data_IF_126403564254
#
_entry.id   IF_126403564254
#
_cell.length_a   1.000
_cell.length_b   1.000
_cell.length_c   1.000
_cell.angle_alpha   90.00
_cell.angle_beta   90.00
_cell.angle_gamma   90.00
#
_symmetry.space_group_name_H-M   'P 1'
#
loop_
_entity.id
_entity.type
_entity.pdbx_description
1 polymer ?
#
# COMPACT_ATOMS: atom_id res chain seq x y z
N UNK A 1 1.78 -8.91 13.11
CA UNK A 1 0.24 -8.29 13.28
C UNK A 1 0.16 -7.33 12.32
N UNK A 2 0.03 -7.17 11.12
CA UNK A 2 -0.74 -6.79 10.27
C UNK A 2 -1.53 -7.74 10.01
N UNK A 3 -1.21 -9.01 9.26
CA UNK A 3 -2.07 -9.90 8.95
C UNK A 3 -2.94 -10.59 10.24
N UNK A 4 -2.80 -10.40 11.12
CA UNK A 4 -3.28 -10.55 12.21
C UNK A 4 -5.21 -9.74 12.47
N UNK A 5 -4.46 -8.55 12.34
CA UNK A 5 -5.45 -7.43 12.35
C UNK A 5 -6.12 -7.67 11.03
N UNK A 6 -5.46 -7.39 10.26
CA UNK A 6 -6.44 -6.97 8.97
C UNK A 6 -7.46 -9.12 8.47
N UNK A 7 -7.07 -9.94 9.09
CA UNK A 7 -7.96 -11.17 8.88
C UNK A 7 -8.87 -11.22 10.35
N UNK A 8 -8.77 -10.39 11.16
CA UNK A 8 -9.96 -10.59 12.35
C UNK A 8 -11.10 -9.60 11.39
N UNK A 9 -10.54 -8.34 11.01
CA UNK A 9 -11.32 -7.21 10.35
C UNK A 9 -12.39 -7.96 9.18
N UNK A 10 -11.71 -8.76 8.20
CA UNK A 10 -12.23 -9.60 7.42
C UNK A 10 -13.25 -10.38 8.08
N UNK A 11 -13.11 -10.95 9.06
CA UNK A 11 -13.86 -11.80 9.72
C UNK A 11 -15.44 -11.01 10.22
N UNK A 12 -15.04 -10.27 10.55
CA UNK A 12 -15.97 -9.04 10.72
C UNK A 12 -16.55 -8.14 9.98
N UNK A 13 -16.30 -8.55 8.88
CA UNK A 13 -16.86 -8.08 7.26
C UNK A 13 -18.26 -8.08 7.12
N UNK A 14 -19.15 -6.90 7.69
CA UNK A 14 -21.31 -7.30 7.61
C UNK A 14 -21.44 -7.63 6.21
N UNK A 15 -20.51 -7.62 4.78
CA UNK A 15 -20.93 -8.33 3.58
C UNK A 15 -21.54 -9.36 4.02
N UNK A 16 -22.16 -10.51 3.00
CA UNK A 16 -22.26 -11.33 2.54
C UNK A 16 -21.38 -12.32 2.51
N UNK A 17 -21.26 -13.47 2.71
CA UNK A 17 -20.13 -14.55 3.01
C UNK A 17 -19.85 -15.00 1.26
N UNK A 18 -18.96 -14.24 0.98
CA UNK A 18 -18.18 -14.49 0.01
C UNK A 18 -17.16 -13.54 -0.65
N UNK A 19 -16.87 -12.03 0.38
CA UNK A 19 -16.22 -10.98 0.08
C UNK A 19 -14.74 -11.14 1.14
N UNK A 20 -14.88 -11.71 2.12
CA UNK A 20 -13.47 -12.11 2.60
C UNK A 20 -11.78 -11.44 2.27
N UNK A 21 -11.68 -10.95 1.97
CA UNK A 21 -10.59 -10.80 1.27
C UNK A 21 -9.34 -11.99 1.20
N UNK A 22 -9.11 -12.01 2.36
CA UNK A 22 -8.24 -13.98 2.66
C UNK A 22 -8.73 -14.91 2.20
N UNK A 23 -10.26 -15.13 1.26
CA UNK A 23 -10.75 -16.41 1.09
C UNK A 23 -10.76 -15.88 -0.14
N UNK A 24 -10.49 -14.85 -0.91
CA UNK A 24 -10.85 -14.50 -2.30
C UNK A 24 -9.95 -15.36 -3.64
N UNK A 25 -8.82 -15.36 -3.07
CA UNK A 25 -7.51 -15.94 -3.84
C UNK A 25 -5.95 -15.34 -3.21
N UNK A 26 -4.95 -16.09 -3.62
CA UNK A 26 -3.97 -15.51 -2.88
C UNK A 26 -3.79 -14.24 -2.60
N UNK A 27 -3.11 -14.26 -1.75
CA UNK A 27 -2.91 -12.16 -1.34
C UNK A 27 -1.63 -11.86 -2.22
N UNK A 28 -0.78 -12.49 -3.00
CA UNK A 28 0.20 -11.94 -3.55
C UNK A 28 0.02 -11.99 -4.70
N UNK A 29 -1.29 -12.00 -5.36
CA UNK A 29 -1.35 -11.58 -6.96
C UNK A 29 -2.01 -10.19 -7.36
N UNK A 30 -2.04 -10.03 -8.33
CA UNK A 30 -1.90 -8.67 -8.43
C UNK A 30 -3.81 -7.88 -8.27
N UNK A 31 -4.22 -8.71 -8.56
CA UNK A 31 -5.90 -8.33 -8.46
C UNK A 31 -6.48 -8.77 -7.21
N UNK A 32 -5.71 -9.06 -6.09
CA UNK A 32 -6.09 -9.17 -4.60
C UNK A 32 -6.24 -7.69 -3.93
N UNK A 33 -7.54 -7.60 -3.27
CA UNK A 33 -8.14 -6.03 -2.20
C UNK A 33 -8.37 -6.75 -1.52
N UNK A 34 -8.08 -5.68 -0.14
CA UNK A 34 -8.74 -5.74 0.96
C UNK A 34 -10.04 -5.26 0.80
N UNK A 35 -11.11 -5.61 0.61
CA UNK A 35 -12.43 -5.51 0.90
C UNK A 35 -12.91 -5.66 1.98
N UNK A 36 -13.86 -4.30 2.56
CA UNK A 36 -14.53 -4.26 3.97
C UNK A 36 -16.23 -3.26 3.46
N UNK A 37 -17.04 -4.39 3.98
CA UNK A 37 -18.19 -3.02 4.12
C UNK A 37 -18.65 -3.43 2.32
N UNK A 38 -18.26 -4.08 1.49
CA UNK A 38 -18.12 -3.98 0.17
C UNK A 38 -17.24 -2.50 -0.77
N UNK A 39 -16.68 -2.06 0.32
CA UNK A 39 -15.45 -1.32 0.16
C UNK A 39 -14.14 -1.87 -0.37
N UNK A 40 -13.43 -1.93 -1.56
CA UNK A 40 -12.41 -1.91 -1.98
C UNK A 40 -11.12 -0.71 -1.06
N UNK A 41 -10.07 -1.03 -0.27
CA UNK A 41 -9.38 0.01 0.21
C UNK A 41 -7.79 -0.13 -0.57
N UNK A 42 -7.45 0.71 -0.86
CA UNK A 42 -5.96 0.70 -0.66
C UNK A 42 -5.17 0.85 0.54
N UNK A 43 -4.19 -0.07 1.21
CA UNK A 43 -3.43 -0.16 2.42
C UNK A 43 -2.17 0.33 2.73
N UNK A 44 -1.99 1.68 3.73
CA UNK A 44 -0.72 1.70 3.74
C UNK A 44 -0.31 1.71 5.41
N UNK A 45 1.14 1.38 5.44
CA UNK A 45 1.48 1.42 6.92
C UNK A 45 2.53 2.67 7.11
N UNK A 46 2.24 3.23 8.53
CA UNK A 46 3.45 4.29 8.52
C UNK A 46 3.89 3.95 9.94
N UNK A 47 4.94 4.16 10.50
CA UNK A 47 5.66 3.49 11.64
C UNK A 47 7.31 4.38 11.93
N UNK A 48 7.44 4.43 13.68
CA UNK A 48 8.75 5.22 13.65
C UNK A 48 10.16 4.49 13.65
N UNK A 49 9.71 3.13 13.49
CA UNK A 49 10.66 1.95 13.33
C UNK A 49 11.23 2.55 11.67
N UNK A 50 10.85 2.80 10.78
CA UNK A 50 11.33 3.24 9.76
C UNK A 50 12.22 4.36 9.73
N UNK A 51 13.38 4.61 8.94
CA UNK A 51 14.46 5.60 9.09
C UNK A 51 13.34 6.87 8.68
N UNK A 52 14.25 8.32 9.07
CA UNK A 52 13.31 9.48 8.61
C UNK A 52 13.40 9.50 7.05
N UNK A 53 14.21 8.66 5.98
CA UNK A 53 14.08 8.75 4.81
C UNK A 53 13.25 8.00 4.30
N UNK A 54 12.81 7.34 4.90
CA UNK A 54 11.27 6.65 4.17
C UNK A 54 10.11 7.12 3.81
N UNK A 55 9.86 6.63 3.20
CA UNK A 55 8.02 7.05 2.65
C UNK A 55 7.11 6.61 3.73
N UNK A 56 7.34 5.65 4.34
CA UNK A 56 6.83 5.09 5.64
C UNK A 56 6.92 5.84 7.23
N UNK A 57 7.77 6.60 7.60
CA UNK A 57 8.21 7.38 8.60
C UNK A 57 6.86 7.57 8.83
N UNK A 58 6.81 7.84 10.03
CA UNK A 58 5.53 8.13 10.95
C UNK A 58 5.92 9.51 11.42
N UNK A 59 5.92 10.97 10.93
CA UNK A 59 6.67 11.97 11.96
C UNK A 59 5.95 12.51 13.34
N UNK A 60 6.58 12.74 14.12
CA UNK A 60 6.23 13.19 15.43
C UNK A 60 5.28 12.37 16.46
N UNK A 61 5.61 11.33 16.23
CA UNK A 61 4.62 10.30 16.72
C UNK A 61 5.31 8.55 17.51
N UNK A 62 4.81 7.96 18.53
CA UNK A 62 5.64 7.04 18.85
C UNK A 62 4.47 5.98 18.08
N UNK A 63 3.92 6.15 17.79
CA UNK A 63 2.44 5.08 17.24
C UNK A 63 2.87 4.29 15.81
N UNK A 64 2.47 3.15 15.35
CA UNK A 64 2.38 2.80 13.96
C UNK A 64 1.01 3.01 13.25
N UNK A 65 0.76 2.81 12.24
CA UNK A 65 -0.77 3.45 11.43
C UNK A 65 -0.78 2.59 10.19
N UNK A 66 -2.20 1.62 10.26
CA UNK A 66 -2.12 1.46 9.11
C UNK A 66 -3.80 1.97 8.27
N UNK A 67 -3.43 2.66 7.59
CA UNK A 67 -4.30 3.69 6.90
C UNK A 67 -5.34 2.91 5.97
N UNK A 68 -6.26 3.16 5.90
CA UNK A 68 -7.18 2.31 5.07
C UNK A 68 -8.18 3.83 4.10
N UNK A 69 -7.54 3.56 2.56
CA UNK A 69 -7.72 4.54 1.80
C UNK A 69 -8.66 3.72 1.00
N UNK A 70 -10.44 4.33 1.06
CA UNK A 70 -11.61 3.47 0.04
C UNK A 70 -11.07 4.00 -1.31
N UNK A 71 -10.87 2.97 -2.19
CA UNK A 71 -10.91 3.15 -3.66
C UNK A 71 -11.57 3.93 -4.23
N UNK A 72 -12.90 4.16 -3.94
CA UNK A 72 -14.04 5.19 -4.43
C UNK A 72 -13.33 6.71 -4.28
N UNK A 73 -12.43 6.71 -3.62
CA UNK A 73 -11.66 7.77 -3.41
C UNK A 73 -10.54 8.36 -4.50
N UNK A 74 -9.61 7.02 -4.77
CA UNK A 74 -8.96 7.29 -5.64
C UNK A 74 -9.86 7.66 -7.50
N UNK A 75 -10.79 7.03 -7.30
CA UNK A 75 -11.47 6.81 -8.39
C UNK A 75 -12.08 8.50 -8.83
N UNK A 76 -12.12 8.93 -7.73
CA UNK A 76 -12.47 10.67 -7.94
C UNK A 76 -11.96 11.57 -8.02
N UNK A 77 -10.40 11.13 -8.24
CA UNK A 77 -9.02 11.87 -7.99
C UNK A 77 -8.57 11.68 -9.18
N UNK A 78 -9.08 10.45 -10.23
CA UNK A 78 -7.85 10.18 -11.41
C UNK A 78 -6.88 9.15 -10.63
N UNK A 79 -6.80 8.73 -9.87
CA UNK A 79 -5.49 7.82 -9.29
C UNK A 79 -5.98 6.24 -9.48
N UNK A 80 -7.01 5.73 -9.88
CA UNK A 80 -6.67 4.35 -9.78
C UNK A 80 -5.86 3.43 -10.81
N UNK A 81 -5.37 3.94 -12.29
CA UNK A 81 -4.78 3.37 -13.23
C UNK A 81 -2.88 3.39 -12.69
N UNK A 82 -2.44 2.90 -12.40
CA UNK A 82 -1.15 2.65 -12.00
C UNK A 82 -0.27 2.79 -13.44
N UNK A 83 0.96 3.61 -13.41
CA UNK A 83 2.01 4.17 -13.93
C UNK A 83 3.44 3.36 -13.81
N UNK A 84 4.16 3.39 -14.68
CA UNK A 84 5.57 2.55 -14.27
C UNK A 84 6.22 4.09 -14.10
N UNK A 85 7.39 3.35 -13.55
CA UNK A 85 8.47 4.70 -12.84
C UNK A 85 9.25 5.56 -13.92
N UNK A 86 9.62 4.78 -15.52
CA UNK A 86 10.00 5.68 -16.49
C UNK A 86 8.76 6.31 -17.13
N UNK A 87 7.38 6.44 -16.57
CA UNK A 87 6.22 7.47 -16.91
C UNK A 87 6.02 8.97 -16.07
N UNK A 88 6.70 8.77 -15.28
CA UNK A 88 6.90 9.66 -14.27
C UNK A 88 7.49 10.97 -14.86
N UNK A 89 6.67 12.00 -14.88
CA UNK A 89 6.80 13.29 -15.22
C UNK A 89 7.68 13.80 -14.12
N UNK A 90 9.20 13.51 -13.63
CA UNK A 90 9.90 14.52 -13.16
C UNK A 90 10.01 15.98 -12.92
N UNK A 91 10.20 15.97 -14.03
CA UNK A 91 10.58 17.83 -14.41
C UNK A 91 9.13 18.53 -14.57
N UNK A 92 8.31 18.23 -14.78
CA UNK A 92 6.53 19.00 -14.99
C UNK A 92 5.78 18.22 -14.49
N UNK A 93 5.56 17.54 -13.01
CA UNK A 93 4.62 16.67 -12.42
C UNK A 93 3.03 17.25 -12.84
N UNK A 94 2.22 17.30 -13.77
CA UNK A 94 1.00 17.91 -14.27
C UNK A 94 0.11 16.65 -13.53
N UNK A 95 0.16 15.74 -13.20
CA UNK A 95 -0.91 14.65 -12.56
C UNK A 95 -0.29 14.65 -11.17
N UNK A 96 -1.53 14.41 -10.46
CA UNK A 96 -1.25 14.10 -8.64
C UNK A 96 -0.98 12.91 -8.69
N UNK A 97 -0.27 12.06 -9.01
CA UNK A 97 0.40 10.96 -9.19
C UNK A 97 1.83 11.49 -8.93
N UNK A 98 2.25 12.50 -9.83
CA UNK A 98 3.46 12.91 -10.40
C UNK A 98 4.06 13.97 -9.02
N UNK A 99 2.86 14.50 -9.02
CA UNK A 99 3.38 15.90 -7.69
C UNK A 99 3.47 15.28 -6.64
N UNK A 100 3.08 13.90 -6.28
CA UNK A 100 3.19 13.25 -4.93
C UNK A 100 4.21 12.57 -5.08
N UNK A 101 4.78 11.62 -6.05
CA UNK A 101 6.19 11.45 -6.35
C UNK A 101 7.42 12.33 -6.24
N UNK A 102 7.11 13.12 -6.93
CA UNK A 102 8.08 14.59 -6.56
C UNK A 102 8.10 14.88 -5.70
N UNK A 103 6.90 15.10 -5.16
CA UNK A 103 6.97 15.86 -2.98
C UNK A 103 8.21 14.91 -2.05
N UNK A 104 7.65 13.63 -2.34
CA UNK A 104 8.11 12.44 -1.71
C UNK A 104 10.03 12.49 -1.87
N UNK A 105 10.04 12.70 -3.14
CA UNK A 105 11.86 12.79 -3.44
C UNK A 105 12.19 13.83 -3.31
N UNK A 106 11.70 14.84 -3.07
CA UNK A 106 12.24 16.13 -3.02
C UNK A 106 12.16 16.36 -1.20
N UNK A 107 11.35 16.63 -0.23
CA UNK A 107 11.66 15.65 0.78
C UNK A 107 12.42 14.90 1.79
N UNK A 108 13.31 13.80 1.02
CA UNK A 108 14.01 12.83 1.00
C UNK A 108 13.86 11.74 1.61
N UNK A 109 12.67 11.46 1.40
CA UNK A 109 11.89 10.27 1.26
C UNK A 109 11.01 9.71 -0.18
N UNK A 110 11.90 9.57 -0.87
CA UNK A 110 11.55 8.57 -2.15
C UNK A 110 10.83 7.20 -1.86
N UNK A 111 9.78 6.54 -2.31
CA UNK A 111 9.58 5.17 -2.46
C UNK A 111 9.68 4.34 -3.44
N UNK A 112 9.70 3.36 -3.70
CA UNK A 112 10.14 2.43 -5.18
C UNK A 112 8.94 2.63 -5.52
N UNK A 113 9.00 2.61 -6.85
CA UNK A 113 7.58 2.41 -8.26
C UNK A 113 8.10 1.40 -8.98
N UNK A 114 7.46 0.61 -9.23
CA UNK A 114 7.58 -0.80 -9.71
C UNK A 114 7.62 -0.09 -11.16
N UNK A 115 8.15 -0.74 -12.25
CA UNK A 115 8.47 -0.49 -13.64
C UNK A 115 7.50 -1.89 -14.70
N UNK A 116 7.68 -2.74 -14.32
CA UNK A 116 6.79 -3.80 -14.51
C UNK A 116 5.29 -3.59 -13.70
N UNK A 117 4.27 -3.48 -14.24
CA UNK A 117 2.44 -3.13 -14.20
C UNK A 117 2.26 -4.77 -15.06
N UNK A 118 0.92 -5.36 -13.88
CA UNK A 118 0.71 -5.34 -12.77
C UNK A 118 1.42 -5.86 -11.65
N UNK A 119 1.48 -5.40 -10.59
CA UNK A 119 2.32 -5.85 -9.60
C UNK A 119 1.13 -6.35 -8.20
N UNK A 120 1.63 -7.03 -7.33
CA UNK A 120 0.80 -7.39 -6.09
C UNK A 120 0.69 -6.23 -5.44
N UNK A 121 -0.13 -5.68 -5.45
CA UNK A 121 -0.16 -4.29 -3.68
C UNK A 121 0.06 -4.47 -2.30
N UNK A 122 -0.08 -6.03 -2.53
CA UNK A 122 0.31 -6.40 -1.05
C UNK A 122 1.97 -6.31 -0.19
N UNK A 123 2.81 -6.50 -1.19
CA UNK A 123 3.97 -5.68 -0.82
C UNK A 123 3.90 -3.95 -0.22
N UNK A 124 3.06 -3.46 -1.00
CA UNK A 124 2.80 -1.75 -0.97
C UNK A 124 2.25 -1.63 0.38
N UNK A 125 1.94 -2.64 1.37
CA UNK A 125 1.10 -2.19 2.68
C UNK A 125 1.91 -2.20 3.31
N UNK A 126 2.92 -3.16 3.89
CA UNK A 126 4.37 -2.85 4.68
C UNK A 126 5.65 -2.97 3.63
N UNK A 127 6.02 -2.03 3.76
CA UNK A 127 7.81 -1.82 3.01
C UNK A 127 8.69 -2.72 3.76
N UNK A 128 10.13 -2.74 3.40
CA UNK A 128 11.15 -3.24 3.90
C UNK A 128 11.56 -1.80 4.19
N UNK A 129 12.57 -2.07 5.05
CA UNK A 129 13.11 -0.75 5.41
C UNK A 129 13.97 0.14 4.56
N UNK A 130 14.48 -1.12 3.72
CA UNK A 130 15.34 -0.10 2.34
C UNK A 130 14.08 -0.65 1.70
N UNK A 131 13.28 0.31 0.55
CA UNK A 131 12.55 0.49 -0.75
C UNK A 131 12.98 0.56 -1.96
N UNK A 132 13.71 -0.13 -2.31
CA UNK A 132 14.73 -0.09 -3.18
C UNK A 132 14.32 -1.16 -4.51
N UNK A 133 12.96 -1.78 -3.97
CA UNK A 133 12.10 -3.02 -5.08
C UNK A 133 13.14 -4.24 -5.09
N UNK A 134 13.71 -4.16 -4.30
CA UNK A 134 14.84 -5.88 -4.32
C UNK A 134 14.41 -6.59 -3.02
N UNK A 135 13.46 -5.83 -2.34
CA UNK A 135 13.22 -6.84 -0.84
C UNK A 135 11.47 -6.70 -0.22
N UNK A 136 11.27 -7.77 -0.49
CA UNK A 136 9.75 -7.91 -0.02
C UNK A 136 9.91 -8.27 1.45
N UNK A 137 8.59 -7.60 2.61
CA UNK A 137 7.99 -8.03 3.55
C UNK A 137 7.06 -8.58 3.32
N UNK A 138 7.10 -10.08 3.49
CA UNK A 138 5.65 -11.18 3.27
C UNK A 138 4.78 -11.43 4.27
N UNK A 139 4.95 -9.90 5.57
CA UNK A 139 3.81 -9.82 6.25
C UNK A 139 2.53 -10.74 6.37
N UNK A 140 1.84 -11.14 5.23
CA UNK A 140 0.67 -11.92 4.58
C UNK A 140 0.67 -13.32 5.07
N UNK A 141 2.27 -13.49 5.11
CA UNK A 141 2.60 -15.13 5.58
C UNK A 141 2.55 -15.73 7.25
N UNK A 142 1.83 -16.90 7.60
CA UNK A 142 1.86 -16.91 8.80
C UNK A 142 3.37 -16.76 9.29
N UNK A 143 3.41 -16.10 10.46
CA UNK A 143 4.90 -16.22 11.35
C UNK A 143 5.14 -17.87 11.88
N UNK A 144 6.26 -18.24 11.05
CA UNK A 144 6.49 -19.15 11.75
C UNK A 144 6.96 -19.85 13.46
N UNK A 145 6.08 -20.70 13.89
CA UNK A 145 6.12 -21.15 14.82
C UNK A 145 7.39 -20.66 15.81
#
# INVERSE_FOLDING_TARGET
MVRVLLTKLAALDPSPEKQNAFKMGPVDEPHWRFCFAREDSFLTTFSPTYRKDSSRYAFETSHSFILFQPLTSFGRHGLTEDTPASATNWKNPTSMRDKARVAFKENGCPYHIPEELPYPVVEHIVKPKKDDGTSCVRWWEPLEP
#
